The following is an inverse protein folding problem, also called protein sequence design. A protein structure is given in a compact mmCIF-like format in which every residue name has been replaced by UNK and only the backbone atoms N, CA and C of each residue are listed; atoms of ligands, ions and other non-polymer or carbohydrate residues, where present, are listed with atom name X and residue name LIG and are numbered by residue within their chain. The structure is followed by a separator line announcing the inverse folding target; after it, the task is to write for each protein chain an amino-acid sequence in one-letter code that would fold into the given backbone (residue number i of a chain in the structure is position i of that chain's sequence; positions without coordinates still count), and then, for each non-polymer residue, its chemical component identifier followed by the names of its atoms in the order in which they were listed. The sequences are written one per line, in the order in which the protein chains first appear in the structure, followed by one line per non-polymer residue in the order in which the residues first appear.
data_IF_115967446179
#
_entry.id   IF_115967446179
#
_cell.length_a   1.000
_cell.length_b   1.000
_cell.length_c   1.000
_cell.angle_alpha   90.00
_cell.angle_beta   90.00
_cell.angle_gamma   90.00
#
_symmetry.space_group_name_H-M   'P 1'
#
loop_
_entity.id
_entity.type
_entity.pdbx_description
1 polymer ?
#
# COMPACT_ATOMS: atom_id res chain seq x y z
N UNK A 1 -35.67 41.78 46.00
CA UNK A 1 -35.31 41.85 44.58
C UNK A 1 -34.29 41.32 44.55
N UNK A 2 -34.29 39.98 43.70
CA UNK A 2 -33.16 38.89 43.93
C UNK A 2 -33.38 38.77 42.07
N UNK A 3 -32.17 39.23 41.29
CA UNK A 3 -32.11 39.14 39.73
C UNK A 3 -31.27 37.61 39.83
N UNK A 4 -31.67 36.51 39.06
CA UNK A 4 -31.32 35.59 38.45
C UNK A 4 -30.18 35.58 37.66
N UNK A 5 -29.01 35.03 37.44
CA UNK A 5 -27.67 34.79 37.12
C UNK A 5 -28.02 33.14 37.00
N UNK A 6 -28.47 32.79 35.65
CA UNK A 6 -28.03 31.65 34.71
C UNK A 6 -28.84 31.22 33.42
N UNK A 7 -27.61 31.85 32.79
CA UNK A 7 -27.73 30.72 31.18
C UNK A 7 -26.49 30.77 29.79
N UNK A 8 -25.09 31.18 31.10
CA UNK A 8 -24.20 31.47 30.17
C UNK A 8 -23.74 29.93 29.81
N UNK A 9 -24.05 29.04 30.70
CA UNK A 9 -23.22 27.02 30.84
C UNK A 9 -23.92 26.33 29.39
N UNK A 10 -24.79 26.68 29.02
CA UNK A 10 -25.51 25.54 28.03
C UNK A 10 -24.75 25.99 26.35
N UNK A 11 -24.64 27.23 26.28
CA UNK A 11 -24.21 27.67 24.61
C UNK A 11 -22.87 26.98 24.14
N UNK A 12 -22.09 27.10 25.15
CA UNK A 12 -20.53 26.45 25.35
C UNK A 12 -20.26 25.07 24.99
N UNK A 13 -21.27 24.21 25.28
CA UNK A 13 -21.28 22.91 25.58
C UNK A 13 -21.91 22.27 23.69
N UNK A 14 -22.71 23.32 23.16
CA UNK A 14 -23.82 22.74 22.38
C UNK A 14 -22.64 23.27 20.89
N UNK A 15 -21.69 23.89 21.13
CA UNK A 15 -20.11 24.79 20.07
C UNK A 15 -19.71 23.67 20.00
N UNK A 16 -19.32 22.98 21.51
CA UNK A 16 -17.92 21.89 21.42
C UNK A 16 -18.23 20.81 21.17
N UNK A 17 -19.64 20.28 20.82
CA UNK A 17 -20.11 19.06 20.69
C UNK A 17 -20.10 19.11 18.89
N UNK A 18 -20.78 20.50 18.65
CA UNK A 18 -20.64 20.49 17.24
C UNK A 18 -19.15 20.70 16.31
N UNK A 19 -18.11 21.18 16.94
CA UNK A 19 -16.96 21.30 16.42
C UNK A 19 -16.03 19.46 16.68
N UNK A 20 -16.53 19.42 17.90
CA UNK A 20 -15.89 17.83 18.27
C UNK A 20 -16.64 16.34 16.79
N UNK A 21 -17.90 16.82 16.71
CA UNK A 21 -18.76 16.14 15.68
C UNK A 21 -17.83 16.03 14.19
N UNK A 22 -17.45 17.58 14.05
CA UNK A 22 -17.04 18.38 12.82
C UNK A 22 -15.76 17.97 12.46
N UNK A 23 -14.80 18.03 13.70
CA UNK A 23 -13.18 16.99 14.10
C UNK A 23 -13.61 15.33 13.43
N UNK A 24 -13.73 14.66 14.28
CA UNK A 24 -14.16 13.56 14.23
C UNK A 24 -15.05 12.98 12.28
N UNK A 25 -15.96 13.68 11.89
CA UNK A 25 -16.45 13.86 10.80
C UNK A 25 -14.87 14.18 9.53
N UNK A 26 -14.12 14.64 10.14
CA UNK A 26 -13.14 14.88 9.13
C UNK A 26 -12.21 14.05 9.59
N UNK A 27 -11.89 13.56 10.53
CA UNK A 27 -11.13 12.02 10.89
C UNK A 27 -11.12 10.97 10.04
N UNK A 28 -12.32 10.49 10.61
CA UNK A 28 -13.34 9.90 9.55
C UNK A 28 -13.47 9.89 7.93
N UNK A 29 -13.16 11.14 7.56
CA UNK A 29 -12.69 11.66 6.08
C UNK A 29 -11.72 10.97 5.68
N UNK A 30 -10.90 11.22 6.68
CA UNK A 30 -9.55 11.00 6.11
C UNK A 30 -9.07 9.56 6.24
N UNK A 31 -9.99 8.39 7.26
CA UNK A 31 -8.97 7.01 6.96
C UNK A 31 -9.68 5.94 6.24
N UNK A 32 -8.41 5.52 5.18
CA UNK A 32 -9.08 4.90 4.12
C UNK A 32 -8.47 3.35 4.99
N UNK A 33 -10.23 3.34 4.66
CA UNK A 33 -10.66 1.29 5.27
C UNK A 33 -10.12 0.42 3.69
N UNK A 34 -9.44 -0.18 3.97
CA UNK A 34 -9.12 -1.58 2.78
C UNK A 34 -8.68 -2.94 3.59
N UNK A 35 -9.09 -3.64 2.94
CA UNK A 35 -8.69 -4.88 3.91
C UNK A 35 -7.34 -5.32 3.74
N UNK A 36 -6.24 -4.71 4.70
CA UNK A 36 -5.05 -4.41 4.79
C UNK A 36 -4.46 -6.16 4.47
N UNK A 37 -4.88 -7.14 4.96
CA UNK A 37 -4.47 -8.07 5.07
C UNK A 37 -4.77 -9.25 3.75
N UNK A 38 -5.84 -8.80 3.38
CA UNK A 38 -5.90 -8.98 1.53
C UNK A 38 -4.10 -8.83 0.56
N UNK A 39 -3.65 -7.71 0.78
CA UNK A 39 -2.26 -7.33 0.44
C UNK A 39 -1.30 -8.37 0.60
N UNK A 40 -1.24 -8.75 1.14
CA UNK A 40 -0.41 -9.81 1.97
C UNK A 40 -0.59 -11.09 1.50
N UNK A 41 -1.64 -11.42 1.33
CA UNK A 41 -2.61 -12.85 0.71
C UNK A 41 -1.92 -12.64 -0.91
N UNK A 42 -2.21 -11.36 -2.23
CA UNK A 42 -1.95 -11.03 -3.47
C UNK A 42 -0.08 -11.11 -3.34
N UNK A 43 0.78 -10.65 -2.04
CA UNK A 43 2.07 -11.03 -2.06
C UNK A 43 2.62 -11.52 -2.14
N UNK A 44 1.77 -12.59 -1.24
CA UNK A 44 2.49 -14.28 -1.02
C UNK A 44 2.26 -15.11 -2.68
N UNK A 45 1.02 -14.94 -3.37
CA UNK A 45 0.78 -15.01 -4.73
C UNK A 45 1.19 -14.40 -5.16
N UNK A 46 2.09 -13.09 -5.93
CA UNK A 46 3.15 -12.79 -6.66
C UNK A 46 4.56 -13.57 -6.42
N UNK A 47 4.89 -13.77 -4.98
CA UNK A 47 5.96 -14.25 -4.62
C UNK A 47 6.23 -15.72 -5.34
N UNK A 48 5.31 -16.37 -5.49
CA UNK A 48 5.59 -17.60 -6.19
C UNK A 48 6.20 -17.51 -7.26
N UNK A 49 6.47 -16.79 -8.06
CA UNK A 49 6.73 -16.51 -9.64
C UNK A 49 7.94 -16.57 -9.24
N UNK A 50 8.59 -16.31 -8.27
CA UNK A 50 10.73 -16.16 -8.29
C UNK A 50 10.94 -17.99 -8.03
N UNK A 51 9.81 -18.16 -6.85
CA UNK A 51 9.74 -19.53 -6.53
C UNK A 51 9.26 -20.37 -7.33
N UNK A 52 9.15 -20.76 -8.36
CA UNK A 52 8.49 -21.25 -9.73
C UNK A 52 9.73 -21.32 -10.31
N UNK A 53 10.08 -19.91 -10.70
CA UNK A 53 11.61 -20.09 -11.50
C UNK A 53 12.78 -20.89 -10.84
N UNK A 54 13.11 -20.53 -10.02
CA UNK A 54 13.83 -21.07 -9.24
C UNK A 54 13.80 -22.42 -8.87
N UNK A 55 12.68 -23.14 -9.40
CA UNK A 55 12.33 -24.73 -9.21
C UNK A 55 12.42 -24.93 -10.39
N UNK A 56 11.71 -24.79 -11.66
CA UNK A 56 11.83 -24.90 -13.45
C UNK A 56 12.79 -24.54 -13.71
N UNK A 57 13.33 -23.52 -13.93
CA UNK A 57 14.41 -23.15 -14.90
C UNK A 57 15.79 -23.33 -14.41
N UNK A 58 16.34 -23.12 -12.40
CA UNK A 58 17.56 -23.41 -11.80
C UNK A 58 17.26 -24.72 -11.37
N UNK A 59 16.55 -25.35 -11.44
CA UNK A 59 16.53 -27.05 -11.21
C UNK A 59 17.08 -26.77 -9.37
N UNK A 60 15.97 -26.00 -8.71
CA UNK A 60 16.21 -25.76 -7.45
C UNK A 60 15.10 -26.84 -6.26
N UNK A 61 15.13 -28.16 -6.23
CA UNK A 61 14.05 -28.44 -5.86
C UNK A 61 13.57 -28.28 -4.43
N UNK A 62 12.89 -28.15 -4.27
CA UNK A 62 12.00 -28.29 -2.95
C UNK A 62 11.80 -28.93 -1.86
N UNK A 63 11.80 -29.96 -2.66
CA UNK A 63 11.53 -31.61 -1.78
C UNK A 63 13.26 -31.21 -0.53
N UNK A 64 14.28 -30.72 -1.62
CA UNK A 64 15.21 -30.27 -0.74
C UNK A 64 15.14 -30.16 0.46
N UNK A 65 15.45 -30.96 1.86
CA UNK A 65 14.73 -30.07 3.09
C UNK A 65 15.89 -28.53 3.74
N UNK A 66 17.10 -28.76 3.18
CA UNK A 66 17.90 -27.35 2.88
C UNK A 66 17.12 -26.45 2.39
N UNK A 67 16.79 -26.84 1.42
CA UNK A 67 16.34 -25.23 0.56
C UNK A 67 14.44 -25.13 0.88
N UNK A 68 13.81 -26.03 1.54
CA UNK A 68 12.77 -25.58 2.21
C UNK A 68 12.42 -24.69 2.60
N UNK A 69 13.61 -24.26 4.24
CA UNK A 69 13.58 -23.12 5.10
C UNK A 69 14.40 -21.70 4.36
N UNK A 70 14.63 -21.63 2.87
CA UNK A 70 15.52 -20.47 1.94
C UNK A 70 13.85 -20.27 1.27
N UNK A 71 13.28 -20.97 0.85
CA UNK A 71 11.97 -20.74 -0.06
C UNK A 71 11.09 -20.21 0.79
N UNK A 72 10.29 -20.57 1.92
CA UNK A 72 9.61 -19.90 3.06
C UNK A 72 10.08 -18.47 3.44
N UNK A 73 11.36 -18.93 3.87
CA UNK A 73 11.89 -17.52 3.90
C UNK A 73 12.38 -16.20 3.32
N UNK A 74 12.07 -16.40 1.61
CA UNK A 74 12.50 -15.35 0.86
C UNK A 74 11.16 -14.96 0.40
N UNK A 75 9.48 -15.96 -0.01
CA UNK A 75 8.46 -16.06 0.12
C UNK A 75 7.95 -14.84 1.31
N UNK A 76 8.19 -15.06 2.18
CA UNK A 76 7.38 -14.27 3.39
C UNK A 76 8.23 -13.11 3.12
N UNK A 77 9.65 -12.90 3.06
CA UNK A 77 10.03 -11.39 3.12
C UNK A 77 9.63 -10.62 2.32
N UNK A 78 9.30 -11.34 0.75
CA UNK A 78 9.31 -10.65 -0.71
C UNK A 78 7.68 -9.89 -0.16
N UNK A 79 7.05 -11.25 0.36
CA UNK A 79 5.59 -11.24 0.47
C UNK A 79 5.37 -9.59 1.12
N UNK A 80 5.95 -9.72 2.62
CA UNK A 80 6.07 -8.67 3.19
C UNK A 80 6.43 -7.24 2.48
N UNK A 81 7.36 -7.10 2.05
CA UNK A 81 8.00 -5.88 1.25
C UNK A 81 7.31 -5.84 0.41
N UNK A 82 6.45 -6.57 -0.67
CA UNK A 82 5.21 -6.28 -1.63
C UNK A 82 4.30 -5.54 -1.07
N UNK A 83 3.74 -6.20 0.52
CA UNK A 83 2.32 -5.75 0.87
C UNK A 83 2.66 -4.36 1.37
N UNK A 84 4.10 -3.90 1.80
CA UNK A 84 4.29 -2.50 2.73
C UNK A 84 4.33 -1.68 1.33
N UNK A 85 4.92 -1.80 0.02
CA UNK A 85 4.76 -1.07 -0.97
C UNK A 85 3.75 -1.17 -1.65
N UNK A 86 2.68 -2.08 -1.53
CA UNK A 86 1.17 -1.70 -1.79
C UNK A 86 0.30 -0.69 -1.20
N UNK A 87 0.89 -1.26 -0.02
CA UNK A 87 0.14 -0.17 1.16
C UNK A 87 0.68 1.36 0.48
N UNK A 88 1.68 1.92 0.81
CA UNK A 88 2.23 2.85 0.64
C UNK A 88 2.00 3.79 -0.60
N UNK A 89 1.70 2.92 -2.09
CA UNK A 89 1.82 3.46 -3.14
C UNK A 89 0.04 3.63 -3.05
N UNK A 90 -1.12 2.72 -2.63
CA UNK A 90 -2.51 2.87 -3.08
C UNK A 90 -2.92 4.17 -2.25
N UNK A 91 -2.11 4.27 -0.84
CA UNK A 91 -2.45 5.66 -0.16
C UNK A 91 -1.91 6.76 -0.93
N UNK A 92 -0.78 7.05 -1.68
CA UNK A 92 -0.43 7.61 -2.25
C UNK A 92 -1.54 8.23 -3.83
N UNK A 93 -2.05 7.17 -4.43
CA UNK A 93 -2.95 7.23 -5.34
C UNK A 93 -3.93 7.93 -4.99
N UNK A 94 -4.62 7.35 -3.83
CA UNK A 94 -5.99 7.70 -3.37
C UNK A 94 -6.10 9.07 -2.85
N UNK A 95 -5.17 9.43 -2.70
CA UNK A 95 -4.66 11.11 -1.80
C UNK A 95 -4.39 12.22 -3.13
N UNK A 96 -3.72 11.28 -3.94
CA UNK A 96 -3.59 12.09 -5.09
C UNK A 96 -5.06 12.50 -5.89
N UNK A 97 -5.70 11.50 -6.04
CA UNK A 97 -7.17 11.69 -6.66
C UNK A 97 -7.93 13.02 -5.85
N UNK A 98 -7.94 12.94 -4.49
CA UNK A 98 -8.78 13.33 -3.30
C UNK A 98 -9.11 14.99 -4.18
N UNK A 99 -8.44 16.14 -4.23
CA UNK A 99 -8.11 17.17 -4.95
C UNK A 99 -10.05 16.81 -6.16
N UNK A 100 -10.01 16.41 -6.81
CA UNK A 100 -10.67 16.48 -8.12
C UNK A 100 -12.26 15.91 -7.47
N UNK A 101 -12.86 16.00 -6.74
CA UNK A 101 -14.16 15.11 -5.86
C UNK A 101 -14.43 15.92 -4.85
N UNK A 102 -13.64 16.91 -4.06
CA UNK A 102 -13.97 17.21 -3.00
C UNK A 102 -15.31 18.28 -3.58
N UNK A 103 -15.40 18.87 -4.44
CA UNK A 103 -16.65 19.20 -5.47
C UNK A 103 -18.44 18.91 -5.61
N UNK A 104 -18.07 17.50 -4.84
CA UNK A 104 -19.72 16.87 -4.80
C UNK A 104 -19.77 16.57 -3.88
N UNK A 105 -21.46 16.80 -4.11
CA UNK A 105 -22.60 16.64 -3.13
C UNK A 105 -21.94 15.40 -2.03
N UNK A 106 -22.49 15.58 -0.85
CA UNK A 106 -22.13 14.24 0.46
C UNK A 106 -22.93 13.11 0.55
N UNK A 107 -24.26 13.34 -0.75
CA UNK A 107 -25.10 12.30 -0.87
C UNK A 107 -24.26 10.93 -1.54
N UNK A 108 -23.05 11.42 -2.27
CA UNK A 108 -22.44 10.40 -3.35
C UNK A 108 -21.45 10.14 -2.74
N UNK A 109 -20.39 11.58 -1.88
CA UNK A 109 -19.22 11.21 -1.53
C UNK A 109 -19.18 9.70 -1.11
N UNK A 110 -19.82 9.14 -0.43
CA UNK A 110 -19.39 7.79 -0.30
C UNK A 110 -18.80 6.60 -0.96
N UNK A 111 -19.62 7.21 -2.26
CA UNK A 111 -19.48 6.07 -3.19
C UNK A 111 -18.48 6.20 -4.23
N UNK A 112 -18.54 7.33 -4.51
CA UNK A 112 -17.13 8.25 -5.13
C UNK A 112 -15.82 7.71 -4.63
N UNK A 113 -15.85 8.11 -2.83
CA UNK A 113 -14.81 7.49 -2.29
C UNK A 113 -14.54 6.03 -2.59
N UNK A 114 -15.30 4.90 -2.40
CA UNK A 114 -15.11 3.52 -2.34
C UNK A 114 -14.76 3.33 -3.80
N UNK A 115 -15.22 3.93 -5.09
CA UNK A 115 -14.69 3.71 -6.46
C UNK A 115 -13.40 4.05 -6.31
N UNK A 116 -13.06 5.73 -5.80
CA UNK A 116 -11.12 6.04 -6.34
C UNK A 116 -10.91 4.71 -5.37
N UNK A 117 -11.18 4.09 -4.26
CA UNK A 117 -10.28 3.33 -3.58
C UNK A 117 -10.02 2.04 -4.39
N UNK A 118 -10.71 1.42 -5.14
CA UNK A 118 -11.51 0.33 -5.96
C UNK A 118 -10.32 0.80 -6.96
N UNK A 119 -10.09 1.85 -7.84
CA UNK A 119 -9.76 2.28 -8.52
C UNK A 119 -7.99 2.44 -8.18
N UNK A 120 -7.96 2.70 -7.16
CA UNK A 120 -6.44 3.23 -6.71
C UNK A 120 -5.77 1.62 -6.27
N UNK A 121 -6.50 0.95 -6.01
CA UNK A 121 -6.17 -0.18 -5.17
C UNK A 121 -5.82 -1.57 -6.99
N UNK A 122 -6.93 -1.21 -7.52
CA UNK A 122 -6.58 -2.12 -9.08
C UNK A 122 -5.41 -1.34 -9.67
N UNK A 123 -5.15 -0.20 -10.18
CA UNK A 123 -3.84 0.09 -10.60
C UNK A 123 -2.77 0.05 -9.80
N UNK A 124 -2.85 0.10 -8.16
CA UNK A 124 -1.27 -0.11 -7.72
C UNK A 124 -0.96 -1.69 -7.71
N UNK A 125 -2.21 -2.22 -7.44
CA UNK A 125 -1.85 -4.05 -7.90
C UNK A 125 -1.25 -4.58 -8.91
N UNK A 126 -1.94 -3.83 -10.24
CA UNK A 126 -1.75 -3.77 -11.65
C UNK A 126 -0.17 -3.46 -11.79
N UNK A 127 0.26 -2.64 -11.14
CA UNK A 127 1.61 -1.88 -11.62
C UNK A 127 2.59 -2.07 -10.85
N UNK A 128 2.52 -2.84 -9.32
CA UNK A 128 3.37 -3.46 -8.61
C UNK A 128 4.02 -4.42 -9.09
N UNK A 129 2.91 -5.37 -8.99
CA UNK A 129 2.86 -6.78 -9.83
C UNK A 129 3.42 -7.03 -10.92
N UNK A 130 3.27 -5.95 -11.94
CA UNK A 130 3.74 -5.85 -12.83
C UNK A 130 5.12 -6.00 -13.46
N UNK A 131 5.57 -4.55 -12.70
CA UNK A 131 6.94 -4.00 -12.37
C UNK A 131 7.53 -5.64 -11.65
N UNK A 132 7.36 -5.73 -10.76
CA UNK A 132 7.76 -7.27 -9.76
C UNK A 132 8.03 -8.31 -10.80
N UNK A 133 6.97 -8.86 -11.76
CA UNK A 133 7.23 -10.05 -13.03
C UNK A 133 8.40 -9.62 -13.63
N UNK A 134 8.36 -8.48 -14.45
CA UNK A 134 9.12 -8.05 -15.36
C UNK A 134 10.61 -7.90 -15.18
N UNK A 135 10.72 -6.89 -13.95
CA UNK A 135 12.33 -6.73 -12.95
C UNK A 135 13.21 -7.91 -12.27
N UNK A 136 11.74 -8.45 -11.83
CA UNK A 136 12.46 -9.90 -10.92
C UNK A 136 12.69 -11.30 -12.14
N UNK A 137 12.00 -11.37 -12.99
CA UNK A 137 12.62 -12.25 -13.97
C UNK A 137 13.75 -12.04 -14.92
N UNK A 138 13.68 -10.28 -15.10
CA UNK A 138 14.78 -9.76 -15.98
C UNK A 138 16.25 -10.17 -15.31
N UNK A 139 16.35 -10.06 -13.44
CA UNK A 139 17.15 -10.80 -12.56
C UNK A 139 17.50 -11.88 -12.91
N UNK A 140 16.36 -12.88 -12.27
CA UNK A 140 16.69 -14.16 -12.32
C UNK A 140 16.77 -14.79 -13.47
N UNK A 141 16.42 -14.27 -14.79
CA UNK A 141 16.88 -14.90 -16.23
C UNK A 141 17.87 -14.79 -16.78
N UNK A 142 18.65 -13.35 -16.26
CA UNK A 142 19.28 -12.45 -17.55
C UNK A 142 20.86 -11.82 -16.32
N UNK A 143 20.26 -11.46 -15.73
CA UNK A 143 21.38 -10.22 -14.75
C UNK A 143 22.43 -11.56 -13.89
N UNK A 144 21.47 -12.41 -13.40
CA UNK A 144 22.02 -12.91 -12.22
C UNK A 144 22.00 -14.51 -12.52
N UNK A 145 21.75 -14.52 -14.36
CA UNK A 145 22.27 -15.97 -14.54
C UNK A 145 23.21 -17.08 -14.98
N UNK A 146 24.22 -16.25 -14.27
CA UNK A 146 25.49 -17.16 -13.89
C UNK A 146 26.39 -16.66 -12.83
N UNK A 147 25.12 -16.23 -11.76
CA UNK A 147 25.28 -16.92 -9.89
C UNK A 147 24.54 -17.98 -9.83
N UNK A 148 24.63 -18.48 -8.27
CA UNK A 148 24.77 -19.67 -7.87
C UNK A 148 22.98 -19.42 -7.96
N UNK A 149 22.35 -20.43 -8.12
CA UNK A 149 20.65 -20.60 -8.25
C UNK A 149 19.96 -20.35 -6.91
N UNK A 150 20.81 -20.75 -5.85
CA UNK A 150 20.73 -20.02 -4.75
C UNK A 150 20.69 -18.48 -4.28
N UNK A 151 21.56 -17.75 -4.84
CA UNK A 151 21.76 -16.38 -4.58
C UNK A 151 20.56 -15.32 -5.70
N UNK A 152 20.84 -16.38 -6.93
CA UNK A 152 19.99 -15.43 -8.19
C UNK A 152 18.50 -15.77 -7.40
N UNK A 153 17.96 -16.66 -6.64
CA UNK A 153 16.49 -16.52 -6.20
C UNK A 153 16.50 -15.73 -4.73
N UNK A 154 17.60 -15.35 -4.14
CA UNK A 154 17.17 -14.37 -2.73
C UNK A 154 17.70 -13.51 -3.32
N UNK A 155 18.33 -12.64 -4.15
CA UNK A 155 18.55 -11.89 -4.66
C UNK A 155 17.43 -11.25 -5.55
N UNK A 156 16.86 -11.87 -6.44
CA UNK A 156 16.03 -11.40 -7.61
C UNK A 156 14.94 -10.85 -6.73
N UNK A 157 14.05 -11.60 -6.28
CA UNK A 157 12.65 -10.71 -5.81
C UNK A 157 13.16 -10.01 -4.14
N UNK A 158 13.84 -10.21 -3.59
CA UNK A 158 14.49 -9.24 -2.57
C UNK A 158 15.08 -8.15 -2.97
N UNK A 159 16.03 -7.54 -3.97
CA UNK A 159 16.22 -6.50 -4.56
C UNK A 159 14.83 -5.61 -5.61
N UNK A 160 14.13 -6.75 -6.10
CA UNK A 160 13.06 -5.69 -6.90
C UNK A 160 11.74 -5.55 -6.15
N UNK A 161 11.91 -6.40 -5.02
CA UNK A 161 10.43 -5.78 -4.30
C UNK A 161 11.21 -4.36 -3.05
N UNK A 162 12.51 -4.69 -2.97
CA UNK A 162 12.99 -3.60 -2.43
C UNK A 162 12.50 -2.36 -3.26
N UNK A 163 13.73 -2.32 -4.78
CA UNK A 163 13.28 -1.42 -5.48
C UNK A 163 12.01 -0.72 -5.88
N UNK A 164 10.28 -1.32 -5.64
CA UNK A 164 9.19 -1.23 -5.78
C UNK A 164 9.13 -0.47 -4.45
N UNK A 165 9.60 -0.64 -3.31
CA UNK A 165 8.84 -0.45 -2.15
C UNK A 165 9.84 1.47 -1.87
N UNK A 166 10.76 1.38 -2.59
CA UNK A 166 11.49 2.68 -2.88
C UNK A 166 10.80 3.74 -3.63
N UNK A 167 10.44 2.92 -4.42
CA UNK A 167 9.44 3.83 -5.81
C UNK A 167 8.63 4.12 -5.30
N UNK A 168 7.64 2.91 -4.36
CA UNK A 168 6.54 3.63 -3.57
C UNK A 168 6.66 5.03 -2.50
N UNK A 169 7.29 4.74 -1.59
CA UNK A 169 8.08 5.57 -1.08
C UNK A 169 8.24 7.29 -1.23
N UNK A 170 9.37 7.18 -2.65
CA UNK A 170 9.53 7.85 -3.54
C UNK A 170 7.96 9.25 -4.45
N UNK A 171 7.35 8.54 -5.00
CA UNK A 171 5.89 8.54 -5.28
C UNK A 171 5.42 9.04 -3.85
N UNK A 172 5.11 9.09 -3.08
CA UNK A 172 5.17 9.47 -1.58
C UNK A 172 5.12 10.89 -1.20
N UNK A 173 7.09 11.37 -1.40
CA UNK A 173 7.76 11.98 -0.71
C UNK A 173 7.10 12.99 -2.59
N UNK A 174 6.87 12.74 -3.23
CA UNK A 174 7.01 13.09 -4.14
C UNK A 174 5.13 14.16 -4.30
N UNK A 175 4.33 13.23 -3.53
CA UNK A 175 3.24 13.70 -3.68
C UNK A 175 2.90 15.04 -2.20
N UNK A 176 3.72 14.60 -1.41
CA UNK A 176 4.24 15.33 -0.12
C UNK A 176 4.65 16.55 -0.48
N UNK A 177 5.34 16.67 -1.53
CA UNK A 177 5.95 17.88 -2.04
C UNK A 177 4.98 18.63 -2.69
N UNK A 178 4.71 18.21 -3.72
CA UNK A 178 3.20 19.02 -4.36
C UNK A 178 2.33 19.84 -3.62
N UNK A 179 2.13 19.18 -2.38
CA UNK A 179 1.24 19.48 -1.47
C UNK A 179 1.72 20.92 -0.55
N UNK A 180 3.22 20.87 -0.10
CA UNK A 180 3.08 21.58 0.20
C UNK A 180 3.74 23.08 -0.46
N UNK A 181 3.93 22.61 -1.64
CA UNK A 181 4.06 24.40 -2.34
C UNK A 181 3.05 24.85 -2.85
N UNK A 182 1.73 24.38 -2.76
CA UNK A 182 0.28 24.74 -2.76
C UNK A 182 0.02 25.63 -1.51
N UNK A 183 0.52 25.55 -0.91
CA UNK A 183 0.31 26.51 0.43
C UNK A 183 1.01 27.52 0.06
#
# INVERSE_FOLDING_TARGET
MSKARTSSGSVERTGKKRDDALLDARIDANKIDYPKQVLYVVGLVTSFLPAYLAHAVYDLPWTNPVNLPLFVIVLAATAFMLAQAYSVMIESEFWKRQRHYAEVKDEDAKQLRKLRLQVALGYTLFFINGAFFVICTLFQVYILRQADARASFILSPSLTSAILWLVAQKNEESRKRRMSNHK
#
